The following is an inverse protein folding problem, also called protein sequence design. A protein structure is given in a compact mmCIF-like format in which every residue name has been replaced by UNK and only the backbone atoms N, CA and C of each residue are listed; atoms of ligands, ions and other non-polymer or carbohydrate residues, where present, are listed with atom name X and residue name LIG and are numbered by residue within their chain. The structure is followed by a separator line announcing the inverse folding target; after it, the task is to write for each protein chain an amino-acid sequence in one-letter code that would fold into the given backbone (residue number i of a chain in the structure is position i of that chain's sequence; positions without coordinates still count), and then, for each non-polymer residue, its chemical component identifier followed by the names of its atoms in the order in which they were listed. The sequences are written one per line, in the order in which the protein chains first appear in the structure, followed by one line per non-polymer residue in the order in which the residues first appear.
data_IF_206148671734
#
_entry.id   IF_206148671734
#
_cell.length_a   1.000
_cell.length_b   1.000
_cell.length_c   1.000
_cell.angle_alpha   90.00
_cell.angle_beta   90.00
_cell.angle_gamma   90.00
#
_symmetry.space_group_name_H-M   'P 1'
#
loop_
_entity.id
_entity.type
_entity.pdbx_description
1 polymer ?
#
# COMPACT_ATOMS: atom_id res chain seq x y z
N UNK A 1 -1.64 -18.27 6.23
CA UNK A 1 -1.95 -16.90 6.98
C UNK A 1 -2.60 -17.43 8.23
N UNK A 2 -1.59 -17.30 9.67
CA UNK A 2 -1.78 -17.77 10.74
C UNK A 2 -3.07 -17.08 11.42
N UNK A 3 -3.31 -15.66 10.88
CA UNK A 3 -3.77 -14.63 11.54
C UNK A 3 -5.40 -14.45 10.43
N UNK A 4 -5.62 -15.29 9.88
CA UNK A 4 -6.70 -15.71 9.15
C UNK A 4 -8.19 -16.82 9.98
N UNK A 5 -9.64 -16.81 9.95
CA UNK A 5 -9.89 -17.51 10.44
C UNK A 5 -10.05 -18.51 9.78
N UNK A 6 -10.20 -19.73 10.54
CA UNK A 6 -10.06 -21.40 9.97
C UNK A 6 -11.18 -21.52 8.95
N UNK A 7 -12.51 -21.13 8.81
CA UNK A 7 -13.06 -21.11 7.43
C UNK A 7 -12.60 -20.16 6.57
N UNK A 8 -12.58 -19.11 6.60
CA UNK A 8 -11.73 -18.08 5.80
C UNK A 8 -10.66 -19.26 5.36
N UNK A 9 -10.08 -18.98 5.96
CA UNK A 9 -8.64 -20.04 5.45
C UNK A 9 -9.20 -21.48 4.56
N UNK A 10 -10.05 -22.34 4.89
CA UNK A 10 -10.55 -23.11 4.68
C UNK A 10 -11.17 -22.71 3.04
N UNK A 11 -12.15 -21.56 2.77
CA UNK A 11 -12.67 -21.40 1.63
C UNK A 11 -11.62 -20.91 0.69
N UNK A 12 -10.92 -20.10 0.72
CA UNK A 12 -9.55 -19.75 0.17
C UNK A 12 -8.70 -21.04 -0.56
N UNK A 13 -8.47 -21.77 0.38
CA UNK A 13 -7.91 -23.48 0.25
C UNK A 13 -8.59 -24.13 -0.89
N UNK A 14 -9.60 -24.16 -0.59
CA UNK A 14 -10.91 -25.01 -1.80
C UNK A 14 -10.97 -24.18 -2.59
N UNK A 15 -11.29 -22.99 -2.94
CA UNK A 15 -11.69 -21.93 -3.90
C UNK A 15 -10.45 -22.34 -5.11
N UNK A 16 -8.80 -22.53 -3.98
CA UNK A 16 -8.07 -21.93 -5.24
C UNK A 16 -7.42 -23.58 -5.35
N UNK A 17 -7.77 -24.67 -5.43
CA UNK A 17 -8.01 -25.76 -5.88
C UNK A 17 -6.23 -26.57 -4.56
N UNK A 18 -6.32 -25.89 -3.77
CA UNK A 18 -5.21 -26.38 -3.04
C UNK A 18 -5.40 -27.78 -2.25
N UNK A 19 -4.45 -28.71 -2.61
CA UNK A 19 -4.73 -30.15 -2.53
C UNK A 19 -3.57 -30.80 -1.05
N UNK A 20 -2.75 -29.91 -0.85
CA UNK A 20 -2.15 -29.99 0.20
C UNK A 20 -1.71 -28.65 1.37
N UNK A 21 -1.75 -29.02 2.05
CA UNK A 21 -1.52 -27.92 3.18
C UNK A 21 0.30 -28.71 4.19
N UNK A 22 0.45 -27.11 4.58
CA UNK A 22 1.50 -27.60 5.55
C UNK A 22 1.12 -27.02 6.99
N UNK A 23 1.13 -27.34 7.90
CA UNK A 23 1.06 -26.84 9.62
C UNK A 23 -0.07 -27.15 9.94
N UNK A 24 -0.54 -26.01 9.93
CA UNK A 24 -2.47 -25.66 10.57
C UNK A 24 -3.31 -26.05 9.23
N UNK A 25 -4.04 -27.16 10.48
CA UNK A 25 -5.12 -27.83 9.96
C UNK A 25 -6.17 -27.27 9.00
N UNK A 26 -6.79 -27.28 7.62
CA UNK A 26 -7.43 -27.47 7.12
C UNK A 26 -8.46 -28.28 6.95
N UNK A 27 -10.17 -28.62 7.45
CA UNK A 27 -11.13 -29.53 6.79
C UNK A 27 -11.31 -29.66 5.69
N UNK A 28 -10.67 -30.79 4.79
CA UNK A 28 -11.07 -31.56 3.98
C UNK A 28 -9.79 -31.64 2.94
N UNK A 29 -8.91 -30.98 3.39
CA UNK A 29 -7.23 -30.89 2.77
C UNK A 29 -6.35 -31.66 4.15
N UNK A 30 -5.78 -32.71 2.82
CA UNK A 30 -4.68 -33.37 3.70
C UNK A 30 -3.41 -32.58 4.06
N UNK A 31 -3.74 -32.55 5.33
CA UNK A 31 -2.42 -31.55 6.14
C UNK A 31 -0.87 -32.70 6.77
N UNK A 32 -0.14 -32.18 6.63
CA UNK A 32 1.58 -32.32 7.15
C UNK A 32 2.29 -31.28 7.94
N UNK A 33 2.41 -32.35 9.08
CA UNK A 33 3.48 -31.45 10.26
C UNK A 33 4.69 -31.24 9.69
N UNK A 34 4.74 -29.42 9.64
CA UNK A 34 6.28 -29.08 8.79
C UNK A 34 7.52 -29.56 9.52
N UNK A 35 7.67 -29.86 10.92
CA UNK A 35 8.59 -30.81 11.49
C UNK A 35 9.14 -31.63 10.91
N UNK A 36 8.04 -32.72 10.65
CA UNK A 36 8.12 -34.15 10.12
C UNK A 36 8.98 -34.03 8.70
N UNK A 37 8.25 -32.68 7.84
CA UNK A 37 8.43 -32.58 6.84
C UNK A 37 9.94 -32.25 6.29
N UNK A 38 10.31 -31.00 7.62
CA UNK A 38 11.71 -31.02 7.96
C UNK A 38 12.69 -32.40 7.75
N UNK A 39 12.19 -32.77 8.74
CA UNK A 39 13.00 -33.74 8.99
C UNK A 39 13.60 -34.81 7.87
N UNK A 40 12.20 -35.38 7.65
CA UNK A 40 12.57 -35.91 6.08
C UNK A 40 13.43 -35.43 4.73
N UNK A 41 13.00 -34.48 5.02
CA UNK A 41 14.22 -33.46 3.78
C UNK A 41 15.67 -33.21 3.70
N UNK A 42 16.04 -33.57 5.91
CA UNK A 42 17.22 -33.36 6.00
C UNK A 42 17.45 -34.78 6.31
N UNK A 43 17.41 -35.80 6.29
CA UNK A 43 17.59 -37.53 5.90
C UNK A 43 17.48 -38.15 4.46
N UNK A 44 17.16 -37.21 3.43
CA UNK A 44 16.93 -38.15 2.27
C UNK A 44 16.82 -37.16 1.26
N UNK A 45 17.91 -36.81 0.75
CA UNK A 45 17.66 -35.92 -0.48
C UNK A 45 17.00 -36.78 -1.92
N UNK A 46 16.08 -35.58 -1.93
CA UNK A 46 14.91 -35.73 -3.07
C UNK A 46 15.67 -36.25 -4.67
N UNK A 47 15.78 -37.60 -4.91
CA UNK A 47 16.15 -38.00 -6.06
C UNK A 47 15.98 -37.13 -7.46
N UNK A 48 16.97 -36.31 -8.50
CA UNK A 48 16.33 -35.88 -9.32
C UNK A 48 15.27 -36.50 -9.92
N UNK A 49 14.67 -37.61 -10.20
CA UNK A 49 13.62 -38.49 -10.73
C UNK A 49 12.49 -37.91 -10.46
N UNK A 50 12.40 -37.72 -9.14
CA UNK A 50 11.07 -36.59 -8.75
C UNK A 50 10.63 -35.23 -8.96
N UNK A 51 11.72 -34.63 -9.76
CA UNK A 51 11.56 -33.52 -10.05
C UNK A 51 10.74 -33.13 -10.97
N UNK A 52 9.79 -33.08 -11.04
CA UNK A 52 9.07 -32.27 -12.21
C UNK A 52 9.79 -31.08 -13.08
N UNK A 53 9.79 -31.60 -13.86
CA UNK A 53 9.99 -30.09 -15.55
C UNK A 53 8.78 -29.25 -15.09
N UNK A 54 9.49 -27.73 -14.79
CA UNK A 54 8.60 -26.89 -14.65
C UNK A 54 9.71 -25.89 -15.20
N UNK A 55 8.55 -24.89 -16.41
CA UNK A 55 9.46 -23.84 -16.85
C UNK A 55 8.91 -22.33 -16.39
N UNK A 56 9.69 -21.76 -16.77
CA UNK A 56 9.50 -20.18 -16.18
C UNK A 56 8.27 -19.38 -16.15
N UNK A 57 7.69 -19.70 -16.70
CA UNK A 57 5.80 -19.52 -16.85
C UNK A 57 4.78 -20.33 -16.20
N UNK A 58 5.66 -21.59 -15.46
CA UNK A 58 4.73 -21.97 -14.88
C UNK A 58 4.31 -21.04 -13.58
N UNK A 59 3.45 -21.32 -12.49
CA UNK A 59 2.79 -21.04 -11.05
C UNK A 59 4.08 -21.36 -10.26
N UNK A 60 4.51 -20.66 -9.55
CA UNK A 60 5.52 -21.18 -8.18
C UNK A 60 4.80 -20.44 -7.16
N UNK A 61 3.56 -19.31 -7.14
CA UNK A 61 3.02 -19.31 -6.13
C UNK A 61 1.42 -18.31 -6.10
N UNK A 62 0.95 -18.61 -5.33
CA UNK A 62 -0.35 -17.64 -5.28
C UNK A 62 -0.43 -16.98 -4.17
N UNK A 63 -0.37 -15.65 -4.24
CA UNK A 63 -0.45 -14.69 -3.24
C UNK A 63 -2.09 -14.27 -3.40
N UNK A 64 -2.72 -13.87 -2.19
CA UNK A 64 -3.89 -13.37 -1.99
C UNK A 64 -3.80 -11.94 -1.42
N UNK A 65 -4.47 -11.51 -2.45
CA UNK A 65 -4.37 -9.82 -2.37
C UNK A 65 -5.86 -9.47 -1.95
N UNK A 66 -5.62 -8.35 -1.03
CA UNK A 66 -6.95 -7.59 -0.48
C UNK A 66 -7.25 -6.77 -1.38
N UNK A 67 -8.72 -7.60 -2.06
CA UNK A 67 -9.79 -6.76 -3.09
C UNK A 67 -10.40 -5.49 -2.75
N UNK A 68 -10.66 -4.14 -2.94
CA UNK A 68 -11.49 -3.35 -3.00
C UNK A 68 -12.65 -3.52 -2.27
N UNK A 69 -13.57 -5.24 -3.08
CA UNK A 69 -14.66 -6.01 -2.93
C UNK A 69 -14.57 -6.54 -1.88
N UNK A 70 -13.75 -6.13 -0.79
CA UNK A 70 -13.35 -7.18 0.56
C UNK A 70 -13.32 -8.72 0.15
N UNK A 71 -13.29 -9.21 -0.83
CA UNK A 71 -12.80 -11.14 -1.06
C UNK A 71 -11.53 -11.04 -1.34
N UNK A 72 -10.74 -11.56 -0.82
CA UNK A 72 -9.45 -11.73 -1.24
C UNK A 72 -9.36 -12.90 -2.86
N UNK A 73 -8.70 -12.16 -3.41
CA UNK A 73 -7.81 -12.87 -5.13
C UNK A 73 -6.66 -13.41 -5.16
N UNK A 74 -6.92 -14.42 -5.60
CA UNK A 74 -5.76 -15.35 -5.83
C UNK A 74 -4.62 -14.67 -6.95
N UNK A 75 -3.58 -13.83 -6.46
CA UNK A 75 -2.85 -13.47 -7.73
C UNK A 75 -1.66 -14.47 -8.17
N UNK A 76 -1.53 -15.14 -9.28
CA UNK A 76 -0.54 -15.83 -9.99
C UNK A 76 0.99 -15.11 -9.81
N UNK A 77 1.96 -15.50 -9.69
CA UNK A 77 3.33 -15.20 -9.31
C UNK A 77 3.99 -16.22 -10.26
N UNK A 78 4.31 -16.24 -11.05
CA UNK A 78 5.39 -17.24 -12.24
C UNK A 78 6.30 -17.44 -11.50
N UNK A 79 7.47 -18.75 -11.85
CA UNK A 79 9.24 -18.45 -11.39
C UNK A 79 9.55 -17.59 -12.17
N UNK A 80 9.22 -17.39 -13.74
CA UNK A 80 9.50 -15.96 -13.97
C UNK A 80 9.71 -14.62 -13.30
N UNK A 81 8.86 -14.50 -12.35
CA UNK A 81 8.32 -13.24 -11.87
C UNK A 81 8.98 -13.36 -10.78
N UNK A 82 9.03 -14.34 -9.85
CA UNK A 82 10.07 -14.22 -8.82
C UNK A 82 11.53 -14.21 -8.82
N UNK A 83 12.04 -15.05 -9.78
CA UNK A 83 13.60 -14.91 -10.35
C UNK A 83 13.83 -13.33 -10.64
N UNK A 84 12.49 -12.76 -11.71
CA UNK A 84 12.85 -11.74 -12.28
C UNK A 84 13.09 -10.68 -11.14
N UNK A 85 11.97 -10.82 -10.45
CA UNK A 85 12.06 -9.65 -8.70
C UNK A 85 12.97 -9.54 -8.00
N UNK A 86 13.73 -11.17 -7.48
CA UNK A 86 15.46 -11.68 -6.93
C UNK A 86 16.39 -10.63 -7.42
N UNK A 87 16.29 -10.99 -9.07
CA UNK A 87 17.28 -10.24 -10.03
C UNK A 87 17.31 -8.61 -9.92
N UNK A 88 16.58 -8.32 -9.28
CA UNK A 88 16.02 -6.49 -10.21
C UNK A 88 16.64 -5.92 -8.72
N UNK A 89 15.95 -6.40 -7.62
CA UNK A 89 16.02 -5.88 -6.37
C UNK A 89 17.48 -6.13 -5.48
N UNK A 90 18.10 -7.18 -5.73
CA UNK A 90 19.23 -7.26 -5.28
C UNK A 90 20.43 -6.48 -5.95
N UNK A 91 19.87 -6.43 -7.38
CA UNK A 91 20.93 -5.23 -8.24
C UNK A 91 20.57 -4.05 -7.89
N UNK A 92 19.15 -3.42 -7.56
CA UNK A 92 19.40 -2.39 -7.19
C UNK A 92 19.35 -1.70 -5.70
N UNK A 93 19.31 -2.38 -4.82
CA UNK A 93 19.92 -2.20 -3.60
C UNK A 93 20.92 -2.46 -3.52
N UNK A 94 22.04 -3.36 -3.87
CA UNK A 94 23.34 -3.63 -4.23
C UNK A 94 23.94 -4.68 -2.84
N UNK A 95 22.53 -5.78 -2.90
CA UNK A 95 22.60 -6.99 -2.33
C UNK A 95 23.82 -7.93 -3.08
N UNK A 96 24.00 -8.53 -1.98
CA UNK A 96 25.71 -9.42 -1.97
C UNK A 96 25.74 -10.38 -1.04
N UNK A 97 26.57 -11.38 -1.59
CA UNK A 97 26.27 -12.53 -0.33
C UNK A 97 26.53 -12.30 1.29
N UNK A 98 27.21 -11.04 1.22
CA UNK A 98 27.85 -11.04 2.73
C UNK A 98 26.79 -9.96 3.31
N UNK A 99 25.59 -9.67 2.19
CA UNK A 99 24.26 -8.67 2.78
C UNK A 99 23.54 -9.57 4.22
N UNK A 100 22.92 -8.73 5.39
CA UNK A 100 21.86 -9.34 5.76
C UNK A 100 20.85 -8.23 5.94
N UNK A 101 19.30 -9.21 5.26
CA UNK A 101 18.37 -8.14 4.88
C UNK A 101 17.54 -8.49 5.92
N UNK A 102 16.66 -7.50 6.62
CA UNK A 102 15.97 -7.54 8.24
C UNK A 102 14.55 -7.42 7.37
N UNK A 103 13.66 -8.86 7.46
CA UNK A 103 12.49 -8.88 6.90
C UNK A 103 11.43 -8.96 7.85
N UNK A 104 10.47 -8.03 8.40
CA UNK A 104 9.64 -7.71 9.15
C UNK A 104 8.16 -8.43 8.17
N UNK A 105 8.12 -8.11 7.23
CA UNK A 105 6.91 -7.94 6.22
C UNK A 105 6.49 -9.55 6.18
N UNK A 106 4.86 -9.98 5.83
CA UNK A 106 4.89 -11.73 6.09
C UNK A 106 5.27 -12.17 4.54
N UNK A 107 5.58 -13.53 4.51
CA UNK A 107 6.34 -13.75 3.66
C UNK A 107 4.97 -14.42 2.71
N UNK A 108 4.10 -14.33 3.12
CA UNK A 108 2.74 -14.89 1.94
C UNK A 108 2.42 -13.40 1.31
N UNK A 109 3.57 -12.12 1.61
CA UNK A 109 2.88 -10.80 0.42
C UNK A 109 3.70 -10.85 -0.22
N UNK A 110 3.81 -10.09 -1.69
CA UNK A 110 4.78 -9.85 -2.75
C UNK A 110 6.13 -9.35 -1.88
N UNK A 111 5.93 -7.86 -1.40
CA UNK A 111 7.05 -7.80 -0.37
C UNK A 111 8.06 -8.37 0.22
N UNK A 112 7.26 -8.96 1.13
CA UNK A 112 7.97 -10.17 2.09
C UNK A 112 8.36 -10.82 1.28
N UNK A 113 7.75 -11.58 0.18
CA UNK A 113 8.24 -12.91 -0.53
C UNK A 113 8.86 -12.61 -1.85
N UNK A 114 8.62 -11.92 -2.85
CA UNK A 114 9.18 -11.81 -4.04
C UNK A 114 10.01 -10.43 -4.40
N UNK A 115 10.05 -9.31 -3.11
CA UNK A 115 10.77 -8.64 -3.18
C UNK A 115 12.27 -8.83 -2.06
N UNK A 116 11.84 -9.08 -1.15
CA UNK A 116 13.39 -9.16 -0.05
C UNK A 116 13.67 -10.39 -0.19
N UNK A 117 12.86 -11.86 -0.45
CA UNK A 117 13.41 -13.04 0.66
C UNK A 117 14.06 -13.65 -0.96
N UNK A 118 13.25 -13.37 -2.04
CA UNK A 118 14.06 -13.66 -3.39
C UNK A 118 15.25 -12.91 -3.79
N UNK A 119 15.19 -11.29 -3.25
CA UNK A 119 16.71 -10.90 -3.41
C UNK A 119 17.66 -11.70 -2.46
N UNK A 120 17.20 -11.99 -1.07
CA UNK A 120 18.07 -12.52 -0.42
C UNK A 120 18.61 -13.85 -1.50
N UNK A 121 18.10 -14.79 -1.94
CA UNK A 121 17.92 -16.01 -2.29
C UNK A 121 19.14 -15.84 -3.63
N UNK A 122 18.71 -14.82 -4.29
CA UNK A 122 19.74 -14.21 -5.76
C UNK A 122 20.88 -14.14 -5.57
N UNK A 123 20.85 -12.82 -4.16
CA UNK A 123 22.37 -12.47 -4.09
C UNK A 123 23.22 -13.85 -3.10
N UNK A 124 22.59 -14.68 -2.81
CA UNK A 124 23.57 -15.21 -1.96
C UNK A 124 23.42 -14.64 -0.32
N UNK A 125 22.26 -13.76 -0.10
CA UNK A 125 22.16 -12.73 1.42
C UNK A 125 21.49 -13.82 2.13
N UNK A 126 21.92 -13.15 3.78
CA UNK A 126 21.21 -13.82 4.41
C UNK A 126 20.01 -12.99 4.72
N UNK A 127 18.35 -13.60 5.06
CA UNK A 127 16.97 -13.19 5.21
C UNK A 127 16.95 -12.85 6.69
N UNK A 128 17.05 -11.99 7.57
CA UNK A 128 16.53 -12.23 8.97
C UNK A 128 14.97 -11.88 9.16
N UNK A 129 14.50 -13.22 9.24
CA UNK A 129 12.88 -13.44 9.27
C UNK A 129 12.64 -12.95 10.55
N UNK A 130 11.59 -11.96 10.85
CA UNK A 130 10.55 -11.73 11.75
C UNK A 130 9.33 -12.23 11.73
N UNK A 131 8.95 -12.46 12.77
CA UNK A 131 7.40 -13.01 12.93
C UNK A 131 6.47 -11.88 12.29
N UNK A 132 6.77 -10.73 13.23
CA UNK A 132 6.18 -9.35 12.86
C UNK A 132 7.14 -7.92 13.43
N UNK A 133 6.44 -7.15 12.30
CA UNK A 133 7.26 -6.32 12.93
C UNK A 133 6.82 -5.53 14.84
N UNK A 134 8.47 -4.82 15.04
CA UNK A 134 8.38 -4.06 16.31
C UNK A 134 8.56 -3.14 16.48
N UNK A 135 8.13 -2.27 17.12
CA UNK A 135 8.81 -0.59 17.48
C UNK A 135 9.85 -0.89 18.06
N UNK A 136 9.85 -1.19 19.30
CA UNK A 136 10.37 -1.79 20.56
C UNK A 136 11.74 -2.31 20.21
N UNK A 137 11.77 -3.68 19.29
CA UNK A 137 12.32 -4.33 18.90
C UNK A 137 13.58 -4.04 17.86
N UNK A 138 12.97 -2.98 16.79
CA UNK A 138 13.63 -3.13 15.28
C UNK A 138 15.07 -2.36 15.77
N UNK A 139 15.39 -1.72 16.22
CA UNK A 139 16.84 -1.30 16.43
C UNK A 139 17.47 -2.06 16.93
N UNK A 140 17.18 -2.58 17.61
CA UNK A 140 17.86 -4.30 18.76
C UNK A 140 18.36 -4.99 17.93
N UNK A 141 17.35 -5.50 17.57
CA UNK A 141 17.43 -6.66 15.94
C UNK A 141 18.57 -6.35 14.80
N UNK A 142 18.29 -4.95 14.52
CA UNK A 142 19.00 -4.72 13.30
C UNK A 142 20.88 -4.80 13.78
N UNK A 143 20.48 -4.13 15.14
CA UNK A 143 22.21 -4.02 15.49
C UNK A 143 22.54 -5.70 16.17
N UNK A 144 21.72 -6.56 16.82
CA UNK A 144 21.78 -7.67 17.20
C UNK A 144 22.55 -8.82 15.92
N UNK A 145 21.78 -8.49 14.68
CA UNK A 145 21.97 -9.17 13.72
C UNK A 145 23.00 -8.65 12.60
N UNK A 146 23.38 -7.63 12.62
CA UNK A 146 23.94 -6.91 11.78
C UNK A 146 23.43 -6.87 10.26
N UNK A 147 22.43 -6.15 10.50
CA UNK A 147 21.42 -6.22 9.26
C UNK A 147 22.08 -4.67 8.35
N UNK A 148 22.01 -4.94 7.06
CA UNK A 148 22.43 -3.72 6.34
C UNK A 148 21.39 -3.33 5.64
N UNK A 149 20.53 -4.12 5.82
CA UNK A 149 19.53 -3.55 4.07
C UNK A 149 18.05 -4.01 4.86
N UNK A 150 16.79 -3.00 5.06
CA UNK A 150 15.64 -3.32 4.97
C UNK A 150 14.33 -3.32 4.17
N UNK A 151 13.73 -4.52 4.38
CA UNK A 151 12.48 -4.13 3.61
C UNK A 151 11.38 -3.44 4.37
N UNK A 152 10.45 -2.62 3.60
CA UNK A 152 9.44 -1.43 4.26
C UNK A 152 8.18 -1.98 3.45
N UNK A 153 7.57 -1.26 4.52
CA UNK A 153 5.91 -0.29 3.30
C UNK A 153 6.28 1.15 4.71
N UNK A 154 5.48 2.25 4.07
CA UNK A 154 5.50 3.51 4.51
C UNK A 154 5.09 3.56 5.76
N UNK A 155 4.27 2.49 6.45
CA UNK A 155 3.08 2.60 7.84
C UNK A 155 4.70 2.06 8.64
N UNK A 156 5.50 1.11 8.59
CA UNK A 156 6.76 1.15 9.72
C UNK A 156 7.71 2.38 10.01
N UNK A 157 8.09 2.82 9.17
CA UNK A 157 8.63 3.91 9.43
C UNK A 157 7.74 5.25 9.88
N UNK A 158 6.78 5.34 9.56
CA UNK A 158 5.43 6.09 10.19
C UNK A 158 5.55 5.49 11.86
N UNK A 159 5.32 4.23 12.15
CA UNK A 159 5.56 4.28 13.34
C UNK A 159 6.65 4.28 13.93
N UNK A 160 8.31 4.18 13.76
CA UNK A 160 9.10 4.62 13.96
C UNK A 160 9.60 6.46 13.89
N UNK A 161 8.88 7.04 13.53
CA UNK A 161 8.99 8.21 13.29
C UNK A 161 8.14 8.42 14.45
N UNK A 162 6.86 7.97 15.15
CA UNK A 162 6.38 8.35 17.22
C UNK A 162 6.37 7.78 17.68
N UNK A 163 7.42 6.82 17.16
CA UNK A 163 8.39 6.75 18.91
C UNK A 163 9.50 7.83 19.05
N UNK A 164 9.84 7.33 20.54
CA UNK A 164 10.48 8.82 21.29
C UNK A 164 12.13 8.67 20.58
N UNK A 165 12.61 9.52 20.19
CA UNK A 165 13.61 9.82 19.79
C UNK A 165 15.41 9.27 20.22
N UNK A 166 16.05 8.07 20.14
CA UNK A 166 17.11 8.04 21.25
C UNK A 166 18.29 8.72 20.62
N UNK A 167 19.61 9.47 21.20
CA UNK A 167 20.70 9.57 20.74
C UNK A 167 21.50 8.79 19.50
N UNK A 168 21.26 7.66 19.92
CA UNK A 168 21.98 6.35 18.90
C UNK A 168 21.08 6.22 17.79
N UNK A 169 19.65 6.48 17.56
CA UNK A 169 18.93 5.86 16.76
C UNK A 169 19.70 5.57 15.09
N UNK A 170 20.60 6.59 14.94
CA UNK A 170 21.51 6.65 13.81
C UNK A 170 22.82 5.63 14.00
N UNK A 171 23.24 5.05 15.18
CA UNK A 171 24.21 4.18 15.35
C UNK A 171 23.95 2.65 14.92
N UNK A 172 23.19 2.38 13.93
CA UNK A 172 22.98 1.14 13.41
C UNK A 172 23.64 0.81 12.15
N UNK A 173 23.37 -0.65 11.84
CA UNK A 173 24.54 -1.00 10.73
C UNK A 173 23.41 -0.78 8.96
N UNK A 174 22.14 -0.73 8.88
CA UNK A 174 21.21 -0.24 8.34
C UNK A 174 21.96 0.92 7.25
N UNK A 175 22.32 0.09 5.98
CA UNK A 175 22.67 1.42 4.89
C UNK A 175 21.67 1.75 3.35
N UNK A 176 20.89 0.63 3.44
CA UNK A 176 19.77 1.14 2.12
C UNK A 176 18.35 0.18 3.39
N UNK A 177 17.57 0.96 2.93
CA UNK A 177 16.06 0.86 2.97
C UNK A 177 15.07 0.73 1.59
N UNK A 178 14.65 -0.20 0.99
CA UNK A 178 13.83 -0.52 -0.02
C UNK A 178 12.22 -0.83 0.31
N UNK A 179 11.19 -0.40 -0.45
CA UNK A 179 9.95 -0.97 -0.17
C UNK A 179 8.87 0.26 -1.13
N UNK A 180 7.57 0.84 -0.32
CA UNK A 180 6.95 1.20 -0.72
C UNK A 180 6.13 2.23 0.36
N UNK A 181 5.65 3.23 -0.05
CA UNK A 181 4.53 3.88 0.54
C UNK A 181 5.69 5.12 1.40
N UNK A 182 6.64 5.45 1.51
CA UNK A 182 7.38 6.10 2.12
C UNK A 182 6.89 7.65 2.06
N UNK A 183 6.18 8.45 2.47
CA UNK A 183 5.91 9.95 1.81
C UNK A 183 6.95 10.94 2.21
N UNK A 184 6.86 11.96 1.55
CA UNK A 184 7.79 13.14 1.69
C UNK A 184 8.61 13.36 2.66
N UNK A 185 7.48 13.94 3.90
CA UNK A 185 7.59 14.27 5.26
C UNK A 185 8.73 13.13 6.02
N UNK A 186 7.87 12.07 5.94
CA UNK A 186 8.99 10.94 6.33
C UNK A 186 10.24 10.39 5.74
N UNK A 187 10.43 10.99 4.59
CA UNK A 187 12.03 10.43 3.72
C UNK A 187 13.08 11.36 4.68
N UNK A 188 13.05 12.59 4.84
CA UNK A 188 13.63 13.09 5.21
C UNK A 188 14.66 12.61 7.22
N UNK A 189 13.03 12.53 7.31
CA UNK A 189 13.18 11.99 8.92
C UNK A 189 13.91 10.77 9.25
N UNK A 190 13.58 10.07 8.44
CA UNK A 190 13.85 8.21 7.99
C UNK A 190 15.93 8.40 7.45
N UNK A 191 16.32 9.10 6.47
CA UNK A 191 17.44 9.57 6.78
C UNK A 191 18.51 10.40 7.59
N UNK A 192 17.90 11.69 8.28
CA UNK A 192 18.41 12.11 9.43
C UNK A 192 18.83 11.26 11.04
N UNK A 193 17.27 11.09 10.98
CA UNK A 193 17.28 10.21 12.91
C UNK A 193 18.12 8.87 12.84
N UNK A 194 17.63 8.15 11.39
CA UNK A 194 18.12 6.68 11.48
C UNK A 194 19.45 6.53 11.00
N UNK A 195 20.09 7.34 10.35
CA UNK A 195 21.35 7.68 9.42
C UNK A 195 20.59 6.75 8.01
N UNK A 196 20.16 6.61 7.36
CA UNK A 196 19.87 6.06 6.33
C UNK A 196 20.55 6.76 5.43
N UNK A 197 21.64 5.35 4.17
CA UNK A 197 22.26 6.68 3.49
C UNK A 197 21.34 6.32 1.98
N UNK A 198 20.33 5.33 1.90
CA UNK A 198 19.66 5.12 0.30
C UNK A 198 18.50 4.59 0.67
N UNK A 199 17.39 5.09 -0.04
CA UNK A 199 16.02 4.86 -0.47
C UNK A 199 15.88 4.23 -1.40
N UNK A 200 15.09 3.14 -1.95
CA UNK A 200 14.39 2.30 -3.09
C UNK A 200 13.26 2.04 -2.93
N UNK A 201 12.51 3.40 -3.68
CA UNK A 201 11.28 3.27 -3.55
C UNK A 201 10.13 2.59 -4.77
N UNK A 202 9.13 2.44 -4.47
CA UNK A 202 8.73 1.18 -5.93
C UNK A 202 7.12 1.38 -5.48
N UNK A 203 6.65 1.33 -6.83
CA UNK A 203 5.22 1.29 -7.10
C UNK A 203 4.75 0.07 -7.80
N UNK A 204 4.40 -0.49 -7.62
CA UNK A 204 3.57 -2.36 -7.81
C UNK A 204 2.41 -2.84 -7.41
N UNK A 205 1.93 -3.79 -7.96
CA UNK A 205 0.49 -4.17 -7.24
C UNK A 205 1.24 -6.22 -7.67
N UNK A 206 0.19 -6.71 -6.75
CA UNK A 206 0.55 -8.16 -6.79
C UNK A 206 0.32 -8.73 -7.77
N UNK A 207 -0.84 -8.14 -8.50
CA UNK A 207 -1.42 -8.92 -9.71
C UNK A 207 -0.57 -7.98 -11.27
N UNK A 208 0.72 -7.26 -11.27
CA UNK A 208 1.22 -5.69 -12.36
C UNK A 208 1.43 -6.93 -12.98
N UNK A 209 1.37 -6.60 -14.77
CA UNK A 209 2.26 -7.71 -15.82
C UNK A 209 3.54 -7.93 -15.94
N UNK A 210 4.06 -6.00 -15.45
CA UNK A 210 5.19 -6.52 -15.80
C UNK A 210 6.13 -6.06 -13.70
N UNK A 211 7.57 -5.50 -14.44
CA UNK A 211 8.73 -5.20 -13.04
C UNK A 211 7.22 -4.21 -12.46
N UNK A 212 7.74 -4.13 -11.10
CA UNK A 212 7.31 -2.49 -10.52
C UNK A 212 8.20 -1.15 -11.06
N UNK A 213 7.42 -0.17 -11.29
CA UNK A 213 8.64 0.85 -10.79
C UNK A 213 9.09 0.92 -10.33
N UNK A 214 10.04 1.67 -10.17
CA UNK A 214 11.68 1.52 -9.17
C UNK A 214 12.44 2.92 -9.09
N UNK A 215 12.27 3.68 -8.01
CA UNK A 215 12.90 5.09 -7.85
C UNK A 215 14.48 4.43 -7.34
N UNK A 216 15.62 4.40 -8.04
CA UNK A 216 16.78 3.54 -7.35
C UNK A 216 17.55 4.54 -7.35
N UNK A 217 17.58 5.70 -7.67
CA UNK A 217 17.94 7.07 -7.45
C UNK A 217 17.83 7.67 -6.18
N UNK A 218 16.86 7.24 -5.29
CA UNK A 218 16.83 7.75 -3.79
C UNK A 218 15.93 9.07 -3.65
N UNK A 219 15.25 9.81 -5.06
CA UNK A 219 14.75 11.05 -5.03
C UNK A 219 13.42 11.05 -4.20
N UNK A 220 13.37 12.22 -3.55
CA UNK A 220 12.26 11.80 -1.93
C UNK A 220 11.10 11.96 -3.13
N UNK A 221 10.12 11.48 -2.37
CA UNK A 221 8.67 11.64 -2.68
C UNK A 221 8.18 11.13 -4.32
N UNK A 222 8.85 10.14 -4.79
CA UNK A 222 8.56 9.27 -6.13
C UNK A 222 8.92 8.06 -6.13
N UNK A 223 7.94 7.11 -6.84
CA UNK A 223 8.20 5.89 -6.45
C UNK A 223 8.24 5.25 -7.85
N UNK A 224 8.72 6.22 -8.66
CA UNK A 224 9.33 5.50 -9.76
C UNK A 224 10.53 6.12 -10.97
N UNK A 225 11.13 5.96 -11.83
CA UNK A 225 11.99 6.46 -12.65
C UNK A 225 12.44 5.39 -14.06
N UNK A 226 11.98 6.24 -14.76
CA UNK A 226 12.38 5.97 -16.38
C UNK A 226 12.70 6.76 -16.69
N UNK A 227 13.95 6.94 -17.21
CA UNK A 227 14.67 8.45 -17.95
C UNK A 227 14.10 8.56 -19.24
N UNK A 228 14.28 9.25 -19.85
CA UNK A 228 14.01 9.74 -20.95
C UNK A 228 14.70 8.88 -22.26
N UNK A 229 13.86 7.96 -23.06
CA UNK A 229 14.52 7.46 -24.35
C UNK A 229 14.75 5.99 -24.06
N UNK A 230 14.59 6.13 -22.43
CA UNK A 230 14.89 4.32 -22.56
C UNK A 230 13.56 3.57 -22.97
N UNK A 231 14.20 2.49 -23.25
CA UNK A 231 12.92 1.28 -24.00
C UNK A 231 11.90 1.19 -23.38
N UNK A 232 11.86 1.10 -21.89
CA UNK A 232 9.95 0.85 -21.19
C UNK A 232 9.54 2.06 -21.09
N UNK A 233 9.83 3.10 -22.02
CA UNK A 233 9.16 4.65 -21.66
C UNK A 233 7.66 3.99 -21.88
N UNK A 234 8.02 3.74 -23.36
CA UNK A 234 6.45 3.50 -23.71
C UNK A 234 5.61 2.10 -23.38
N UNK A 235 5.90 1.76 -22.20
CA UNK A 235 5.47 0.39 -21.67
C UNK A 235 4.60 0.81 -20.21
N UNK A 236 4.71 2.15 -20.05
CA UNK A 236 3.84 2.83 -18.67
C UNK A 236 3.42 4.42 -19.28
N UNK A 237 2.53 4.18 -19.19
CA UNK A 237 1.19 5.61 -19.99
C UNK A 237 0.69 5.90 -18.80
N UNK A 238 0.31 7.54 -19.05
CA UNK A 238 -0.47 7.85 -18.12
C UNK A 238 -1.41 8.52 -19.03
N UNK A 239 -3.04 8.06 -18.65
CA UNK A 239 -4.18 8.64 -19.28
C UNK A 239 -5.05 9.11 -18.76
N UNK A 240 -5.87 9.76 -19.39
CA UNK A 240 -7.09 10.90 -18.88
C UNK A 240 -8.32 9.63 -18.91
N UNK A 241 -9.77 10.25 -18.15
CA UNK A 241 -10.50 9.71 -18.52
C UNK A 241 -11.24 9.27 -19.87
N UNK A 242 -11.00 9.87 -20.90
CA UNK A 242 -11.11 9.30 -22.30
C UNK A 242 -10.02 8.62 -23.16
N UNK A 243 -8.77 8.01 -22.05
CA UNK A 243 -7.55 7.01 -22.72
C UNK A 243 -7.15 8.01 -23.43
N UNK A 244 -6.71 9.36 -23.44
CA UNK A 244 -5.59 10.10 -23.96
C UNK A 244 -4.60 10.50 -23.07
N UNK A 245 -3.71 9.82 -23.35
CA UNK A 245 -2.14 10.31 -22.84
C UNK A 245 -1.63 11.59 -22.54
N UNK A 246 -1.57 11.84 -21.10
CA UNK A 246 -1.52 12.95 -20.53
C UNK A 246 -0.04 13.87 -20.66
N UNK A 247 -0.06 15.31 -20.38
CA UNK A 247 1.23 15.80 -20.85
C UNK A 247 2.33 15.50 -19.68
N UNK A 248 3.67 16.06 -19.29
CA UNK A 248 4.13 15.57 -18.47
C UNK A 248 3.58 16.54 -17.17
N UNK A 249 3.68 15.84 -15.59
CA UNK A 249 2.77 17.12 -14.23
C UNK A 249 1.85 16.73 -14.42
N UNK A 250 1.24 16.21 -15.51
CA UNK A 250 -0.70 15.87 -15.76
C UNK A 250 -0.83 14.50 -14.43
N UNK A 251 -2.31 14.53 -13.70
CA UNK A 251 -2.27 13.51 -13.51
C UNK A 251 -3.41 12.45 -14.26
N UNK A 252 -2.56 11.23 -14.45
CA UNK A 252 -3.55 9.96 -15.43
C UNK A 252 -3.51 8.91 -13.87
N UNK A 253 -4.50 7.97 -15.22
CA UNK A 253 -4.46 6.43 -14.95
C UNK A 253 -3.33 5.84 -15.61
N UNK A 254 -2.14 4.78 -14.77
CA UNK A 254 -1.30 4.14 -14.97
C UNK A 254 -2.00 2.97 -15.51
N UNK A 255 -1.31 2.65 -16.74
CA UNK A 255 -1.78 1.54 -17.67
C UNK A 255 -0.15 1.66 -18.06
N UNK A 256 -0.26 -0.06 -17.92
CA UNK A 256 1.02 -0.98 -17.98
C UNK A 256 1.09 -1.71 -19.54
N UNK A 257 1.58 -1.54 -20.64
CA UNK A 257 1.54 -2.67 -21.71
C UNK A 257 2.08 -4.08 -21.15
N UNK A 258 1.15 -4.74 -21.90
CA UNK A 258 1.63 -6.15 -21.13
C UNK A 258 2.57 -6.88 -22.09
N UNK A 259 3.62 -7.39 -21.51
CA UNK A 259 4.89 -8.42 -22.39
C UNK A 259 4.17 -9.26 -23.26
N UNK A 260 4.39 -9.55 -24.65
CA UNK A 260 3.83 -10.70 -25.45
C UNK A 260 2.38 -10.69 -25.50
N UNK A 261 1.42 -9.72 -25.16
CA UNK A 261 -0.26 -9.87 -25.05
C UNK A 261 -0.64 -11.29 -23.93
N UNK A 262 0.64 -12.06 -23.44
CA UNK A 262 -0.18 -12.93 -22.04
C UNK A 262 0.01 -12.06 -20.98
N UNK A 263 -1.33 -12.34 -20.11
CA UNK A 263 -1.41 -11.46 -19.36
C UNK A 263 -1.68 -13.06 -18.17
N UNK A 264 -1.22 -13.11 -17.27
CA UNK A 264 -2.21 -14.40 -15.63
C UNK A 264 -1.45 -13.20 -14.64
N UNK A 265 -2.82 -12.32 -14.13
CA UNK A 265 -2.88 -11.94 -13.18
C UNK A 265 -3.14 -12.80 -11.78
N UNK A 266 -4.39 -13.33 -11.91
CA UNK A 266 -5.03 -13.79 -11.23
C UNK A 266 -5.70 -15.73 -11.45
N UNK A 267 -6.11 -16.24 -10.89
CA UNK A 267 -6.28 -17.57 -11.07
C UNK A 267 -7.43 -17.82 -11.43
N UNK A 268 -8.61 -16.93 -11.18
CA UNK A 268 -9.51 -16.79 -11.91
C UNK A 268 -9.20 -15.56 -13.15
N UNK A 269 -9.34 -16.23 -14.16
CA UNK A 269 -9.31 -15.48 -15.70
C UNK A 269 -10.36 -13.98 -16.00
N UNK A 270 -11.65 -14.03 -14.75
CA UNK A 270 -12.81 -13.27 -15.22
C UNK A 270 -12.14 -11.94 -14.68
N UNK A 271 -11.39 -12.06 -13.34
CA UNK A 271 -10.61 -10.95 -12.80
C UNK A 271 -9.53 -10.31 -13.55
N UNK A 272 -8.76 -11.26 -13.80
CA UNK A 272 -8.40 -10.16 -15.13
C UNK A 272 -8.70 -9.79 -16.50
N UNK A 273 -10.12 -9.65 -17.07
CA UNK A 273 -10.94 -9.46 -18.25
C UNK A 273 -11.18 -7.96 -17.44
N UNK A 274 -11.50 -7.39 -16.51
CA UNK A 274 -11.38 -6.16 -16.12
C UNK A 274 -10.54 -4.93 -16.15
N UNK A 275 -9.32 -5.69 -15.87
CA UNK A 275 -8.51 -4.98 -16.09
C UNK A 275 -7.54 -4.98 -17.38
N UNK A 276 -8.26 -5.15 -18.70
CA UNK A 276 -7.27 -5.75 -19.88
C UNK A 276 -7.99 -4.52 -20.56
N UNK A 277 -7.11 -3.93 -21.30
CA UNK A 277 -7.78 -3.26 -22.59
C UNK A 277 -7.28 -3.79 -23.69
N UNK A 278 -7.54 -3.82 -24.90
CA UNK A 278 -7.33 -4.26 -26.22
C UNK A 278 -7.42 -2.98 -27.08
N UNK A 279 -6.73 -3.24 -28.29
CA UNK A 279 -6.33 -2.01 -29.46
C UNK A 279 -6.59 -0.83 -28.61
N UNK A 280 -5.62 -0.29 -27.91
CA UNK A 280 -6.35 1.40 -27.22
C UNK A 280 -5.27 1.63 -28.13
N UNK A 281 -4.38 2.19 -28.13
CA UNK A 281 -3.38 2.88 -29.04
C UNK A 281 -3.18 2.59 -30.44
N UNK A 282 -2.86 0.78 -30.45
CA UNK A 282 -2.85 0.19 -31.91
C UNK A 282 -3.31 -0.63 -32.10
N UNK A 283 -3.65 -1.68 -33.12
CA UNK A 283 -4.05 -3.15 -33.54
C UNK A 283 -2.97 -4.03 -32.58
N UNK A 284 -3.69 -4.96 -31.97
CA UNK A 284 -3.37 -5.85 -31.16
C UNK A 284 -2.22 -5.55 -29.97
N UNK A 285 -2.47 -4.33 -29.40
CA UNK A 285 -2.05 -4.04 -28.10
C UNK A 285 -2.74 -4.97 -26.76
N UNK A 286 -2.10 -4.43 -26.05
CA UNK A 286 -2.56 -5.58 -24.83
C UNK A 286 -2.59 -4.68 -23.31
N UNK A 287 -2.97 -3.49 -22.71
CA UNK A 287 -2.84 -2.74 -22.27
C UNK A 287 -3.27 -3.55 -20.54
N UNK A 288 -3.02 -3.30 -19.52
CA UNK A 288 -3.07 -3.70 -18.18
C UNK A 288 -3.50 -2.00 -17.33
N UNK A 289 -4.70 -2.18 -17.08
CA UNK A 289 -5.03 -1.03 -15.55
C UNK A 289 -4.44 -1.09 -14.49
N UNK A 290 -4.32 -0.22 -13.67
CA UNK A 290 -3.71 -0.03 -12.43
C UNK A 290 -4.91 0.17 -11.32
N UNK A 291 -5.49 1.12 -11.94
CA UNK A 291 -6.60 1.88 -10.89
C UNK A 291 -5.79 2.80 -10.08
N UNK A 292 -4.85 2.82 -10.44
CA UNK A 292 -4.30 3.69 -9.54
C UNK A 292 -3.94 5.42 -10.57
N UNK A 293 -3.87 6.57 -9.69
CA UNK A 293 -3.51 7.76 -10.29
C UNK A 293 -2.21 8.11 -10.29
N UNK A 294 -1.14 8.24 -11.10
CA UNK A 294 0.37 8.86 -10.97
C UNK A 294 0.35 9.98 -11.98
N UNK A 295 1.46 10.67 -11.74
CA UNK A 295 2.02 12.14 -12.30
C UNK A 295 3.47 11.20 -12.74
N UNK A 296 3.98 11.56 -14.01
CA UNK A 296 5.36 11.81 -14.51
C UNK A 296 5.94 13.00 -15.03
N UNK A 297 6.78 13.57 -14.46
CA UNK A 297 7.69 14.79 -14.62
C UNK A 297 8.27 14.38 -16.07
N UNK A 298 8.99 15.50 -16.64
CA UNK A 298 9.90 16.31 -17.84
C UNK A 298 11.25 14.81 -17.10
N UNK A 299 11.40 14.79 -16.76
CA UNK A 299 12.73 14.00 -16.01
C UNK A 299 12.45 12.37 -16.15
N UNK A 300 11.18 11.87 -15.95
CA UNK A 300 10.82 10.57 -16.05
C UNK A 300 10.79 10.18 -14.84
N UNK A 301 10.45 10.73 -13.61
CA UNK A 301 9.89 10.49 -12.42
C UNK A 301 8.57 10.28 -12.51
N UNK A 302 8.15 9.89 -11.64
CA UNK A 302 6.80 8.86 -11.34
C UNK A 302 6.64 9.31 -9.80
N UNK A 303 5.29 9.98 -9.78
CA UNK A 303 4.86 10.38 -8.54
C UNK A 303 3.51 9.74 -8.15
N UNK A 304 2.89 8.79 -7.47
CA UNK A 304 1.95 8.60 -6.88
C UNK A 304 0.84 9.34 -6.48
N UNK A 305 -0.46 9.93 -6.61
CA UNK A 305 -1.37 10.83 -6.42
C UNK A 305 -2.50 10.16 -5.74
N UNK A 306 -2.56 9.09 -5.88
CA UNK A 306 -4.02 8.58 -5.06
C UNK A 306 -4.60 7.19 -5.91
N UNK A 307 -5.31 6.68 -5.37
CA UNK A 307 -6.47 5.56 -5.76
C UNK A 307 -7.84 5.57 -6.50
N UNK A 308 -7.94 5.57 -8.03
CA UNK A 308 -9.15 5.46 -8.55
C UNK A 308 -9.97 4.57 -7.30
N UNK A 309 -11.05 5.72 -6.99
CA UNK A 309 -12.11 5.11 -5.95
C UNK A 309 -12.05 5.48 -4.35
N UNK A 310 -10.62 5.55 -4.31
CA UNK A 310 -10.06 6.42 -3.19
C UNK A 310 -10.22 7.76 -2.95
N UNK A 311 -9.81 8.61 -4.03
CA UNK A 311 -10.30 9.72 -4.68
C UNK A 311 -11.77 10.32 -4.60
N UNK A 312 -11.87 11.40 -4.20
CA UNK A 312 -13.72 11.66 -4.38
C UNK A 312 -13.60 13.43 -5.38
N UNK A 313 -15.21 13.28 -5.60
CA UNK A 313 -14.72 14.48 -6.10
C UNK A 313 -15.87 15.54 -5.59
N UNK A 314 -15.53 16.39 -5.38
CA UNK A 314 -16.47 17.44 -4.64
C UNK A 314 -16.68 18.78 -5.26
N UNK A 315 -18.15 19.13 -5.80
CA UNK A 315 -18.31 20.18 -6.25
C UNK A 315 -17.20 20.76 -7.69
N UNK A 316 -17.31 19.72 -8.45
CA UNK A 316 -16.32 19.84 -9.46
C UNK A 316 -15.36 19.52 -9.63
N UNK A 317 -14.53 19.87 -8.40
CA UNK A 317 -13.27 19.53 -7.50
C UNK A 317 -12.65 18.16 -7.46
N UNK A 318 -11.67 17.37 -7.80
CA UNK A 318 -11.08 15.93 -7.74
C UNK A 318 -10.26 16.12 -6.28
N UNK A 319 -10.81 15.67 -5.18
CA UNK A 319 -9.70 15.43 -3.76
C UNK A 319 -9.10 14.37 -3.62
N UNK A 320 -7.79 14.26 -3.55
CA UNK A 320 -6.67 13.23 -3.20
C UNK A 320 -6.84 12.83 -1.47
N UNK A 321 -7.64 11.66 -1.31
CA UNK A 321 -7.75 11.07 -0.05
C UNK A 321 -6.13 11.31 0.63
N UNK A 322 -4.89 10.96 0.02
CA UNK A 322 -3.76 11.20 0.26
C UNK A 322 -3.22 12.64 0.66
N UNK A 323 -3.42 13.37 -0.20
CA UNK A 323 -2.85 14.62 0.13
C UNK A 323 -3.64 15.23 1.62
N UNK A 324 -4.73 15.04 1.66
CA UNK A 324 -5.42 15.16 3.12
C UNK A 324 -5.06 14.86 4.06
N UNK A 325 -4.92 13.22 4.35
CA UNK A 325 -4.25 12.84 5.31
C UNK A 325 -2.52 13.07 5.59
N UNK A 326 -1.95 12.98 4.32
CA UNK A 326 -0.68 14.22 4.70
C UNK A 326 -0.42 15.47 5.23
N UNK A 327 -1.59 16.24 4.81
CA UNK A 327 -1.68 17.49 5.46
C UNK A 327 -2.65 17.40 6.87
N UNK A 328 -3.34 16.41 7.03
CA UNK A 328 -3.46 16.53 8.91
C UNK A 328 -2.42 15.62 9.51
N UNK A 329 -1.81 15.12 8.76
CA UNK A 329 -0.84 14.57 9.62
C UNK A 329 0.15 15.13 9.91
N UNK A 330 0.85 16.05 9.01
CA UNK A 330 1.95 17.30 8.93
C UNK A 330 1.70 18.54 10.21
N UNK A 331 0.17 18.56 10.69
CA UNK A 331 -0.13 19.52 11.96
C UNK A 331 0.46 18.80 13.24
N UNK A 332 1.04 17.59 13.04
CA UNK A 332 1.71 17.12 14.53
C UNK A 332 0.04 17.24 15.68
N UNK A 333 -0.88 17.26 15.33
CA UNK A 333 -1.60 16.78 16.22
C UNK A 333 -2.08 15.82 16.10
N UNK A 334 -1.82 14.58 15.07
CA UNK A 334 -2.62 13.63 14.68
C UNK A 334 -1.91 12.83 14.65
N UNK A 335 -2.19 11.41 15.38
CA UNK A 335 -1.40 10.37 14.87
C UNK A 335 -2.07 9.01 14.05
N UNK A 336 -3.17 9.10 13.41
CA UNK A 336 -3.65 8.56 12.37
C UNK A 336 -4.96 9.27 11.99
N UNK A 337 -4.77 9.71 10.49
CA UNK A 337 -5.68 10.03 9.47
C UNK A 337 -6.06 9.01 8.71
N UNK A 338 -7.59 8.87 8.21
CA UNK A 338 -8.38 7.62 7.27
C UNK A 338 -9.56 9.17 6.51
N UNK A 339 -8.91 9.31 5.19
CA UNK A 339 -9.80 10.48 5.00
C UNK A 339 -10.51 9.35 3.54
N UNK A 340 -11.97 9.88 3.71
CA UNK A 340 -12.72 9.27 2.13
C UNK A 340 -13.73 10.24 2.22
N UNK A 341 -14.62 10.31 0.81
CA UNK A 341 -15.89 10.73 0.64
C UNK A 341 -16.59 10.22 0.99
N UNK A 342 -17.94 10.84 1.66
CA UNK A 342 -18.79 10.46 2.34
C UNK A 342 -20.16 10.86 0.71
N UNK A 343 -21.36 10.49 0.75
CA UNK A 343 -22.55 11.31 0.11
C UNK A 343 -23.19 11.67 0.61
N UNK A 344 -23.76 12.88 0.48
CA UNK A 344 -24.33 13.68 1.30
C UNK A 344 -26.13 14.07 0.60
N UNK A 345 -27.12 14.07 1.05
CA UNK A 345 -28.21 14.19 0.38
C UNK A 345 -28.63 15.81 0.34
N UNK A 346 -28.37 15.80 -1.60
CA UNK A 346 -29.12 17.10 -2.18
C UNK A 346 -27.76 17.71 -2.53
N UNK A 347 -26.50 17.30 -2.29
CA UNK A 347 -25.25 18.01 -2.60
C UNK A 347 -24.87 17.24 -3.67
N UNK A 348 -23.91 17.54 -4.69
CA UNK A 348 -23.44 17.57 -5.99
C UNK A 348 -21.71 16.47 -5.59
N UNK A 349 -21.37 15.24 -5.51
CA UNK A 349 -20.45 15.14 -5.60
C UNK A 349 -20.52 13.98 -3.78
N UNK A 350 -18.89 13.96 -3.26
CA UNK A 350 -18.63 13.52 -2.14
C UNK A 350 -18.33 14.68 -1.29
N UNK A 351 -18.66 14.79 -0.23
CA UNK A 351 -18.01 15.77 0.61
C UNK A 351 -16.90 14.63 1.65
N UNK A 352 -16.13 15.29 1.53
CA UNK A 352 -14.46 14.93 2.48
C UNK A 352 -14.81 14.80 4.43
N UNK A 353 -14.44 13.44 4.18
CA UNK A 353 -14.82 12.77 5.52
C UNK A 353 -13.46 12.63 6.20
N UNK A 354 -13.23 13.03 7.71
CA UNK A 354 -11.66 12.36 8.19
C UNK A 354 -11.80 11.54 9.45
N UNK A 355 -11.65 10.43 9.37
CA UNK A 355 -11.13 9.55 10.71
C UNK A 355 -10.17 9.63 11.24
N UNK A 356 -9.82 10.30 12.12
CA UNK A 356 -8.35 10.65 12.80
C UNK A 356 -8.25 10.34 14.35
N UNK A 357 -7.39 9.85 14.95
CA UNK A 357 -6.68 9.20 16.10
C UNK A 357 -5.54 10.27 16.47
N UNK A 358 -6.28 11.41 17.66
CA UNK A 358 -5.58 12.45 17.75
C UNK A 358 -4.60 12.23 19.10
N UNK A 359 -3.33 12.92 18.99
CA UNK A 359 -2.14 12.78 19.93
C UNK A 359 -2.82 13.60 21.09
N UNK A 360 -3.32 14.40 21.25
CA UNK A 360 -4.32 15.26 22.23
C UNK A 360 -5.60 15.62 21.77
N UNK A 361 -6.04 15.56 23.18
CA UNK A 361 -7.86 15.92 22.78
C UNK A 361 -8.25 17.09 22.25
N UNK A 362 -8.80 16.79 21.13
CA UNK A 362 -9.26 18.07 19.76
C UNK A 362 -11.02 17.90 20.30
N UNK A 363 -11.43 18.80 21.02
CA UNK A 363 -12.04 19.32 21.66
C UNK A 363 -13.08 20.55 20.79
N UNK A 364 -14.00 20.36 20.81
CA UNK A 364 -15.05 21.68 20.12
C UNK A 364 -14.39 23.12 20.86
N UNK A 365 -14.23 24.04 19.94
CA UNK A 365 -13.59 25.53 20.30
C UNK A 365 -12.08 25.72 19.79
N UNK A 366 -11.31 26.02 20.56
CA UNK A 366 -10.17 26.64 20.22
C UNK A 366 -9.57 25.91 19.39
N UNK A 367 -9.07 24.52 20.28
CA UNK A 367 -8.22 23.21 19.57
C UNK A 367 -8.58 22.85 18.26
N UNK A 368 -9.86 22.67 17.89
CA UNK A 368 -10.37 22.25 17.01
C UNK A 368 -10.18 23.74 15.77
N UNK A 369 -10.11 24.75 15.99
CA UNK A 369 -10.46 25.80 14.99
C UNK A 369 -8.86 26.00 15.19
N UNK A 370 -8.17 25.45 15.54
CA UNK A 370 -6.55 26.17 15.58
C UNK A 370 -6.32 24.89 14.60
N UNK A 371 -6.92 23.61 14.56
CA UNK A 371 -6.41 23.06 13.25
C UNK A 371 -6.73 22.88 12.36
N UNK A 372 -8.29 23.87 11.94
CA UNK A 372 -8.86 23.86 10.82
C UNK A 372 -8.03 25.43 9.89
N UNK A 373 -7.71 26.00 10.82
CA UNK A 373 -6.73 26.89 10.53
C UNK A 373 -5.51 26.55 9.82
N UNK A 374 -4.83 25.16 10.62
CA UNK A 374 -3.97 24.84 9.70
C UNK A 374 -4.10 24.06 8.80
N UNK A 375 -5.24 23.37 8.35
CA UNK A 375 -5.60 22.77 7.36
C UNK A 375 -6.09 23.33 6.59
N UNK A 376 -6.40 25.06 6.78
CA UNK A 376 -6.50 25.69 5.53
C UNK A 376 -5.40 26.46 4.68
N UNK A 377 -4.65 26.07 5.75
CA UNK A 377 -3.02 26.85 4.90
C UNK A 377 -2.51 26.01 4.24
N UNK A 378 -2.74 24.63 4.60
CA UNK A 378 -2.20 22.88 3.44
C UNK A 378 -2.81 22.92 2.14
N UNK A 379 -4.41 23.28 2.56
CA UNK A 379 -5.24 22.38 1.79
C UNK A 379 -5.96 23.64 1.15
N UNK A 380 -5.97 23.31 -0.75
CA UNK A 380 -7.34 23.86 -0.62
C UNK A 380 -8.41 23.83 -0.19
N UNK A 381 -9.74 24.74 -0.45
CA UNK A 381 -10.84 25.09 0.48
C UNK A 381 -11.81 23.50 0.39
N UNK A 382 -11.86 23.01 -1.45
CA UNK A 382 -12.29 21.75 -0.89
C UNK A 382 -12.12 20.16 -0.63
N UNK A 383 -9.96 20.66 -0.63
CA UNK A 383 -9.86 19.65 0.25
C UNK A 383 -9.78 19.34 1.98
N UNK A 384 -10.30 20.28 2.38
CA UNK A 384 -10.68 20.57 3.75
C UNK A 384 -11.90 20.00 4.38
N UNK A 385 -11.19 18.55 4.99
CA UNK A 385 -12.45 17.67 5.29
C UNK A 385 -13.67 18.28 5.89
N UNK A 386 -15.02 18.38 5.42
CA UNK A 386 -15.74 19.04 6.00
C UNK A 386 -16.56 18.14 7.04
N UNK A 387 -16.28 16.69 7.10
CA UNK A 387 -16.34 15.98 8.27
C UNK A 387 -15.21 15.26 9.24
N UNK A 388 -15.29 15.47 10.26
CA UNK A 388 -14.30 14.98 11.64
C UNK A 388 -14.96 14.24 11.94
N UNK A 389 -14.23 12.67 12.63
CA UNK A 389 -14.73 11.94 13.18
C UNK A 389 -13.48 11.53 14.00
N UNK A 390 -13.59 11.66 15.63
CA UNK A 390 -12.54 11.12 16.56
C UNK A 390 -13.00 9.29 16.94
N UNK A 391 -11.73 8.89 16.73
CA UNK A 391 -11.56 7.74 17.71
C UNK A 391 -10.13 7.56 18.36
N UNK A 392 -10.59 6.74 19.62
CA UNK A 392 -9.64 6.85 20.69
C UNK A 392 -8.55 5.51 20.64
N UNK A 393 -8.72 4.83 19.60
CA UNK A 393 -7.84 3.61 19.39
C UNK A 393 -7.35 3.57 17.55
N UNK A 394 -6.53 2.88 17.19
CA UNK A 394 -6.12 2.42 15.85
C UNK A 394 -7.00 2.10 15.39
N UNK A 395 -6.90 2.58 13.60
CA UNK A 395 -7.67 1.88 13.20
C UNK A 395 -7.37 0.86 12.90
N UNK A 396 -8.30 -0.14 12.03
CA UNK A 396 -8.39 -1.89 11.68
C UNK A 396 -7.66 -2.00 10.38
N UNK A 397 -6.81 -2.48 10.64
CA UNK A 397 -5.82 -2.71 9.78
C UNK A 397 -5.69 -4.33 8.98
N UNK A 398 -5.26 -4.17 7.51
CA UNK A 398 -5.24 -5.64 7.05
C UNK A 398 -3.58 -6.28 7.77
N UNK A 399 -3.67 -7.67 7.39
CA UNK A 399 -2.33 -8.52 7.74
C UNK A 399 -0.65 -7.48 7.27
N UNK A 400 -1.31 -6.86 6.71
CA UNK A 400 -0.20 -5.75 6.12
C UNK A 400 -0.03 -4.46 6.06
N UNK A 401 -0.86 -4.27 7.75
CA UNK A 401 -0.99 -3.07 8.43
C UNK A 401 -1.57 -1.88 7.32
N UNK A 402 -1.93 -2.42 6.14
CA UNK A 402 -2.68 -1.50 5.70
C UNK A 402 -4.02 -0.60 6.46
N UNK A 403 -4.75 0.18 6.15
CA UNK A 403 -5.91 0.30 7.04
C UNK A 403 -7.31 0.16 5.90
N UNK A 404 -8.11 -0.60 6.43
CA UNK A 404 -9.20 -1.11 6.09
C UNK A 404 -10.37 0.06 5.95
N UNK A 405 -10.78 0.82 4.96
CA UNK A 405 -11.28 1.94 4.69
C UNK A 405 -12.71 1.61 4.03
N UNK A 406 -13.23 0.60 3.90
CA UNK A 406 -14.27 0.09 3.47
C UNK A 406 -15.14 0.27 4.53
N UNK A 407 -15.32 -0.26 5.54
CA UNK A 407 -15.81 -0.26 6.38
C UNK A 407 -16.60 1.05 7.29
N UNK A 408 -15.45 2.28 7.52
CA UNK A 408 -15.70 3.84 7.84
C UNK A 408 -16.41 4.30 6.43
N UNK A 409 -16.48 3.65 5.26
CA UNK A 409 -17.01 4.60 4.10
C UNK A 409 -18.53 4.37 4.02
N UNK A 410 -18.52 2.91 4.55
CA UNK A 410 -20.04 2.19 4.73
C UNK A 410 -20.92 2.99 5.99
N UNK A 411 -20.04 2.95 7.24
CA UNK A 411 -20.50 3.55 8.37
C UNK A 411 -20.58 5.39 8.17
N UNK A 412 -19.84 6.13 6.84
CA UNK A 412 -19.89 7.66 7.04
C UNK A 412 -20.06 8.11 8.40
N UNK A 413 -20.90 9.27 8.19
CA UNK A 413 -21.28 10.18 9.44
C UNK A 413 -22.01 9.60 10.70
N UNK A 414 -23.17 7.93 10.05
CA UNK A 414 -24.00 7.90 10.91
C UNK A 414 -23.67 7.37 12.48
N UNK A 415 -22.55 7.37 12.65
CA UNK A 415 -21.98 6.68 13.95
C UNK A 415 -21.59 7.60 14.94
N UNK A 416 -22.44 8.65 15.10
CA UNK A 416 -22.64 9.95 16.15
C UNK A 416 -22.36 9.11 17.72
N UNK A 417 -23.23 8.26 17.98
CA UNK A 417 -23.74 7.88 19.15
C UNK A 417 -21.94 7.01 19.88
N UNK A 418 -21.32 6.59 19.15
CA UNK A 418 -20.52 5.78 18.97
C UNK A 418 -19.09 6.70 18.77
N UNK A 419 -19.16 7.64 18.23
CA UNK A 419 -17.44 8.52 17.98
C UNK A 419 -18.05 9.94 18.16
N UNK A 420 -17.27 10.45 18.68
CA UNK A 420 -17.31 12.25 18.56
C UNK A 420 -17.26 12.21 16.89
N UNK A 421 -18.03 13.05 16.43
CA UNK A 421 -18.32 13.62 15.12
C UNK A 421 -18.38 15.14 15.25
N UNK A 422 -17.52 16.04 14.21
CA UNK A 422 -17.87 17.20 13.87
C UNK A 422 -17.77 18.31 12.41
N UNK A 423 -18.62 18.73 12.51
CA UNK A 423 -19.09 19.29 10.84
C UNK A 423 -18.29 20.50 10.72
N UNK A 424 -18.01 21.28 9.58
CA UNK A 424 -17.61 21.94 9.13
C UNK A 424 -18.93 23.27 8.49
N UNK A 425 -18.83 24.00 9.77
CA UNK A 425 -20.24 25.35 9.53
C UNK A 425 -20.38 26.28 9.88
N UNK A 426 -20.48 27.14 9.45
CA UNK A 426 -20.10 28.72 9.00
C UNK A 426 -18.49 28.83 9.59
N UNK A 427 -17.99 28.25 8.90
CA UNK A 427 -16.34 28.20 8.89
C UNK A 427 -15.85 27.95 9.90
N UNK A 428 -15.96 26.79 11.04
CA UNK A 428 -15.76 26.25 12.08
C UNK A 428 -16.44 24.92 12.33
N UNK A 429 -15.14 23.91 12.68
CA UNK A 429 -15.87 22.81 13.00
C UNK A 429 -16.93 22.92 14.77
N UNK A 430 -18.30 22.65 14.53
CA UNK A 430 -19.15 22.40 15.63
C UNK A 430 -20.02 21.08 15.55
N UNK A 431 -19.53 20.25 16.87
CA UNK A 431 -20.32 18.88 17.11
C UNK A 431 -21.60 18.46 16.55
N UNK A 432 -21.05 17.01 15.83
CA UNK A 432 -22.53 16.72 14.84
C UNK A 432 -23.41 16.28 15.74
N UNK A 433 -24.96 16.96 16.06
CA UNK A 433 -25.80 16.36 17.01
C UNK A 433 -26.71 15.28 16.25
N UNK A 434 -27.97 15.09 16.95
CA UNK A 434 -28.39 14.49 16.29
C UNK A 434 -29.95 15.34 15.46
N UNK A 435 -29.79 16.50 15.84
CA UNK A 435 -30.28 17.92 14.94
C UNK A 435 -29.99 17.86 13.74
N UNK A 436 -28.18 18.41 13.45
CA UNK A 436 -27.72 18.78 12.60
C UNK A 436 -27.77 17.11 12.00
N UNK A 437 -27.48 16.14 12.32
CA UNK A 437 -27.50 14.93 11.44
C UNK A 437 -28.96 14.58 10.64
N UNK A 438 -30.08 14.83 11.36
CA UNK A 438 -31.21 14.94 11.13
C UNK A 438 -31.33 16.16 9.87
N UNK A 439 -30.54 17.24 9.85
CA UNK A 439 -30.66 18.42 9.03
C UNK A 439 -29.82 17.86 7.59
N UNK A 440 -28.30 17.07 7.90
CA UNK A 440 -27.47 16.73 6.70
C UNK A 440 -28.68 15.35 5.79
N UNK A 441 -29.01 14.83 6.42
CA UNK A 441 -29.65 13.30 6.10
C UNK A 441 -31.12 13.93 5.27
N UNK A 442 -31.42 15.18 5.70
CA UNK A 442 -32.50 15.84 4.85
C UNK A 442 -32.22 16.62 4.05
N UNK A 443 -30.98 16.97 3.55
CA UNK A 443 -30.59 18.12 2.27
C UNK A 443 -30.63 19.03 2.79
N UNK A 444 -30.78 20.11 4.35
CA UNK A 444 -31.28 21.29 4.64
C UNK A 444 -30.00 22.04 5.18
N UNK A 445 -28.84 20.98 5.23
CA UNK A 445 -27.33 22.03 5.51
C UNK A 445 -26.42 21.70 4.14
N UNK A 446 -26.88 23.83 3.63
CA UNK A 446 -26.00 24.16 2.96
C UNK A 446 -24.56 24.04 3.54
N UNK A 447 -23.56 22.98 2.51
CA UNK A 447 -21.70 22.86 2.88
C UNK A 447 -21.33 23.99 1.79
N UNK A 448 -21.65 24.80 1.18
CA UNK A 448 -20.93 25.54 0.61
C UNK A 448 -19.69 26.04 0.73
N UNK A 449 -18.82 26.66 -0.06
CA UNK A 449 -17.56 27.47 0.37
C UNK A 449 -18.12 29.14 0.46
N UNK A 450 -17.62 29.36 1.71
CA UNK A 450 -17.93 30.65 1.83
C UNK A 450 -16.15 31.18 2.08
#
# INVERSE_FOLDING_TARGET
NIRESEQKLSTLAVNSGVKITIGQPIPSIKTYNPNLILKSLWSGGTSAEHRRQVTLDDPAVIIFTSGTSGRSKPALFSHRRMIGAGIAWSLRTGMSSDSKCYITLPLYHGNGLAVAFSSCVEAGACAVVRDRFSVRAFLSDVRTYNCDSVVYIGELWRYLSQSPQQLDDSKNPVQVIFGNGLTFPLWDMVLERFGIERVVEHYGATEMPASALTNWTGRPGYCGFIPPGHPDTDNVVLVDEKFKVVAPGEVGEALLRVPGNIYRGYLDPQLDENKLWRNLFESGDLWWRSGDLLSRDTEGFFMFVDRMGDSFRWKGENVSCVEVEEAILSTGKVREAVVYGVSIPGESGKVGMASILPIECLEEGQTLNDFLYQLQELLPSYGVPHIIRLVEQHHETTSTMKIIKANLQIEGFKQIEKYPHFILYQGRYVRLTRDLLSALELGRLNLGFR
#
